data_IF_731763648286
#
_entry.id   IF_731763648286
#
_cell.length_a   1.000
_cell.length_b   1.000
_cell.length_c   1.000
_cell.angle_alpha   90.00
_cell.angle_beta   90.00
_cell.angle_gamma   90.00
#
_symmetry.space_group_name_H-M   'P 1'
#
loop_
_entity.id
_entity.type
_entity.pdbx_description
1 polymer ?
#
# COMPACT_ATOMS: atom_id res chain seq x y z
N UNK A 1 -19.83 -4.59 14.81
CA UNK A 1 -19.95 -4.73 16.51
C UNK A 1 -18.85 -6.30 16.09
N UNK A 2 -17.55 -6.56 16.93
CA UNK A 2 -16.20 -7.61 16.87
C UNK A 2 -17.40 -8.57 17.25
N UNK A 3 -17.41 -9.39 16.15
CA UNK A 3 -18.64 -11.27 15.96
C UNK A 3 -17.32 -11.60 16.96
N UNK A 4 -16.15 -11.34 17.27
CA UNK A 4 -15.02 -12.60 18.00
C UNK A 4 -15.39 -12.09 19.32
N UNK A 5 -15.35 -10.92 20.09
CA UNK A 5 -16.04 -10.33 20.99
C UNK A 5 -17.65 -10.77 21.35
N UNK A 6 -18.45 -10.88 21.04
CA UNK A 6 -19.68 -11.17 21.12
C UNK A 6 -19.63 -12.37 21.38
N UNK A 7 -18.97 -13.01 20.49
CA UNK A 7 -18.81 -14.80 20.89
C UNK A 7 -17.96 -15.10 22.37
N UNK A 8 -17.04 -14.44 22.67
CA UNK A 8 -16.26 -14.36 23.66
C UNK A 8 -16.92 -14.47 25.02
N UNK A 9 -18.11 -13.20 25.12
CA UNK A 9 -19.04 -12.83 25.97
C UNK A 9 -20.16 -13.62 26.16
N UNK A 10 -20.98 -14.12 25.29
CA UNK A 10 -21.60 -15.28 25.09
C UNK A 10 -21.02 -16.94 25.72
N UNK A 11 -20.04 -17.05 25.40
CA UNK A 11 -19.42 -18.22 26.04
C UNK A 11 -19.41 -18.50 27.57
N UNK A 12 -18.61 -16.87 27.62
CA UNK A 12 -18.30 -16.66 28.86
C UNK A 12 -19.24 -16.82 29.97
N UNK A 13 -20.40 -16.23 29.69
CA UNK A 13 -21.85 -16.02 30.59
C UNK A 13 -22.48 -17.47 30.58
N UNK A 14 -22.53 -18.06 29.49
CA UNK A 14 -23.27 -19.54 29.26
C UNK A 14 -21.87 -20.79 29.01
N UNK A 15 -21.78 -21.52 30.15
CA UNK A 15 -21.15 -22.83 30.08
C UNK A 15 -21.56 -23.67 29.04
N UNK A 16 -20.86 -24.85 28.13
CA UNK A 16 -21.33 -25.63 27.40
C UNK A 16 -22.24 -25.41 26.13
N UNK A 17 -21.69 -23.90 26.15
CA UNK A 17 -22.90 -23.36 24.72
C UNK A 17 -22.42 -24.25 23.16
N UNK A 18 -22.99 -24.16 22.20
CA UNK A 18 -23.23 -24.30 20.89
C UNK A 18 -22.95 -23.80 19.97
N UNK A 19 -22.27 -23.95 18.90
CA UNK A 19 -22.41 -22.92 18.35
C UNK A 19 -23.68 -22.07 17.04
N UNK A 20 -24.97 -23.09 17.58
CA UNK A 20 -26.16 -22.80 17.32
C UNK A 20 -26.61 -21.92 18.11
N UNK A 21 -26.50 -21.90 19.46
CA UNK A 21 -27.02 -21.18 20.08
C UNK A 21 -26.45 -20.17 20.19
N UNK A 22 -25.31 -19.43 19.55
CA UNK A 22 -24.39 -18.49 19.40
C UNK A 22 -25.30 -17.64 17.93
N UNK A 23 -25.30 -18.76 17.00
CA UNK A 23 -25.87 -18.25 15.78
C UNK A 23 -27.38 -17.76 15.83
N UNK A 24 -27.82 -18.18 16.46
CA UNK A 24 -29.09 -17.72 17.36
C UNK A 24 -29.46 -16.28 18.40
N UNK A 25 -28.19 -16.63 19.07
CA UNK A 25 -28.72 -15.37 20.06
C UNK A 25 -28.40 -13.93 19.40
N UNK A 26 -27.00 -14.35 18.57
CA UNK A 26 -26.14 -13.56 18.18
C UNK A 26 -26.90 -12.44 16.73
N UNK A 27 -27.67 -13.41 15.83
CA UNK A 27 -28.18 -13.00 14.13
C UNK A 27 -27.13 -13.35 13.54
N UNK A 28 -26.30 -14.01 13.59
CA UNK A 28 -24.76 -14.08 12.67
C UNK A 28 -24.68 -15.44 12.14
N UNK A 29 -24.65 -15.87 10.67
CA UNK A 29 -24.71 -16.82 9.97
C UNK A 29 -23.50 -17.87 11.13
N UNK A 30 -23.67 -19.20 10.84
CA UNK A 30 -23.04 -19.86 11.90
C UNK A 30 -21.83 -20.08 11.29
N UNK A 31 -20.98 -20.25 10.26
CA UNK A 31 -20.28 -20.02 9.13
C UNK A 31 -19.08 -19.19 9.85
N UNK A 32 -19.14 -17.62 10.07
CA UNK A 32 -18.67 -16.83 11.01
C UNK A 32 -18.35 -17.05 12.29
N UNK A 33 -19.63 -17.45 12.78
CA UNK A 33 -19.37 -18.38 14.28
C UNK A 33 -17.97 -19.31 14.27
N UNK A 34 -18.48 -20.18 13.70
CA UNK A 34 -17.37 -21.51 13.61
C UNK A 34 -15.75 -20.99 13.29
N UNK A 35 -15.49 -19.85 12.58
CA UNK A 35 -14.31 -19.20 12.25
C UNK A 35 -14.04 -18.24 13.39
N UNK A 36 -14.58 -18.19 13.96
CA UNK A 36 -14.03 -17.16 15.33
C UNK A 36 -14.01 -18.00 16.44
N UNK A 37 -14.54 -18.79 16.82
CA UNK A 37 -14.49 -20.16 17.68
C UNK A 37 -12.75 -20.85 17.36
N UNK A 38 -12.86 -21.26 16.09
CA UNK A 38 -11.75 -21.70 15.87
C UNK A 38 -10.60 -21.14 15.87
N UNK A 39 -10.38 -20.26 15.86
CA UNK A 39 -9.68 -18.93 15.84
C UNK A 39 -9.28 -19.19 17.72
N UNK A 40 -10.53 -18.98 18.70
CA UNK A 40 -10.50 -19.09 20.03
C UNK A 40 -10.05 -20.26 20.66
N UNK A 41 -9.97 -21.60 20.22
CA UNK A 41 -9.29 -22.60 20.00
C UNK A 41 -7.85 -22.87 20.17
N UNK A 42 -7.30 -21.87 19.06
CA UNK A 42 -5.91 -21.75 18.51
C UNK A 42 -4.86 -21.15 19.33
N UNK A 43 -5.73 -19.98 20.15
CA UNK A 43 -5.11 -19.70 20.44
C UNK A 43 -5.20 -20.21 22.63
N UNK A 44 -5.95 -20.76 22.58
CA UNK A 44 -6.45 -21.35 24.02
C UNK A 44 -6.81 -21.01 24.72
N UNK A 45 -7.80 -20.27 24.36
CA UNK A 45 -8.98 -19.71 25.57
C UNK A 45 -10.14 -20.30 25.62
N UNK A 46 -10.85 -21.18 24.63
CA UNK A 46 -11.58 -22.01 24.89
C UNK A 46 -11.14 -23.10 24.46
N UNK A 47 -11.93 -24.35 25.06
CA UNK A 47 -11.28 -25.98 24.99
C UNK A 47 -13.06 -25.97 24.75
N UNK A 48 -13.10 -27.29 24.17
CA UNK A 48 -14.28 -28.86 23.56
C UNK A 48 -14.36 -29.36 24.39
N UNK A 49 -15.19 -29.29 25.13
CA UNK A 49 -15.96 -30.15 26.02
C UNK A 49 -15.90 -31.23 26.21
N UNK A 50 -17.12 -31.86 24.96
CA UNK A 50 -17.98 -33.10 24.38
C UNK A 50 -18.61 -32.33 22.88
N UNK A 51 -19.31 -33.63 22.33
CA UNK A 51 -19.07 -33.41 21.06
C UNK A 51 -18.16 -33.96 19.94
N UNK A 52 -18.84 -34.64 18.59
CA UNK A 52 -18.42 -35.32 17.59
C UNK A 52 -18.49 -34.47 16.13
N UNK A 53 -18.92 -33.49 16.30
CA UNK A 53 -19.46 -32.48 15.55
C UNK A 53 -20.54 -32.90 14.18
N UNK A 54 -21.13 -33.44 14.72
CA UNK A 54 -22.43 -34.12 14.14
C UNK A 54 -23.51 -33.31 14.16
N UNK A 55 -24.76 -32.92 13.50
CA UNK A 55 -26.40 -32.70 14.01
C UNK A 55 -26.52 -33.26 15.45
N UNK A 56 -26.54 -34.47 15.65
CA UNK A 56 -26.71 -35.36 17.06
C UNK A 56 -26.38 -34.90 17.77
N UNK A 57 -24.94 -34.71 17.41
CA UNK A 57 -23.71 -34.28 18.72
C UNK A 57 -22.93 -33.09 18.35
N UNK A 58 -23.34 -32.17 18.67
CA UNK A 58 -22.68 -30.81 18.43
C UNK A 58 -21.43 -30.50 19.28
N UNK A 59 -20.38 -30.11 18.70
CA UNK A 59 -19.43 -29.49 19.58
C UNK A 59 -19.89 -28.41 20.83
N UNK A 60 -19.76 -28.79 22.11
CA UNK A 60 -19.89 -27.80 23.34
C UNK A 60 -18.40 -26.62 23.43
N UNK A 61 -18.66 -25.95 23.92
CA UNK A 61 -17.36 -24.86 24.25
C UNK A 61 -17.04 -24.48 25.48
N UNK A 62 -16.79 -24.51 25.78
CA UNK A 62 -16.11 -23.30 27.71
C UNK A 62 -14.69 -23.10 27.36
N UNK A 63 -14.86 -21.89 28.31
CA UNK A 63 -13.99 -20.87 28.78
C UNK A 63 -12.73 -21.63 29.36
N UNK A 64 -11.45 -21.29 28.95
CA UNK A 64 -10.78 -22.06 29.43
C UNK A 64 -9.60 -21.44 31.06
N UNK A 65 -9.94 -19.88 30.71
CA UNK A 65 -9.44 -18.96 30.85
C UNK A 65 -10.15 -17.53 31.65
N UNK A 66 -10.20 -16.96 32.30
CA UNK A 66 -10.51 -15.23 33.53
C UNK A 66 -10.68 -14.88 32.75
N UNK A 67 -9.38 -14.23 32.34
CA UNK A 67 -8.59 -13.51 31.71
C UNK A 67 -9.53 -12.67 29.96
N UNK A 68 -10.19 -11.89 29.86
CA UNK A 68 -10.68 -11.52 28.18
C UNK A 68 -9.22 -10.87 27.39
N UNK A 69 -9.54 -11.36 26.13
CA UNK A 69 -8.17 -11.85 25.57
C UNK A 69 -8.55 -10.00 24.90
N UNK A 70 -7.10 -9.42 24.67
CA UNK A 70 -7.33 -8.06 24.18
C UNK A 70 -8.28 -8.29 22.74
N UNK A 71 -8.70 -7.65 22.43
CA UNK A 71 -9.72 -7.23 21.18
C UNK A 71 -8.76 -6.53 20.71
N UNK A 72 -8.36 -6.92 19.22
CA UNK A 72 -7.44 -5.59 18.30
C UNK A 72 -6.50 -6.08 17.90
N UNK A 73 -5.80 -5.69 17.21
CA UNK A 73 -4.47 -5.45 16.07
C UNK A 73 -3.79 -6.47 17.48
N UNK A 74 -3.55 -8.19 16.11
CA UNK A 74 -2.80 -8.96 16.94
C UNK A 74 -1.14 -8.54 16.89
N UNK A 75 -0.66 -8.47 18.07
CA UNK A 75 1.00 -8.52 17.85
C UNK A 75 1.36 -9.42 16.76
N UNK A 76 1.96 -8.72 15.64
CA UNK A 76 1.99 -9.34 14.60
C UNK A 76 1.62 -9.46 13.16
N UNK A 77 0.14 -8.72 13.38
CA UNK A 77 -0.77 -7.99 12.13
C UNK A 77 0.37 -7.85 11.22
N UNK A 78 0.53 -8.61 9.73
CA UNK A 78 1.34 -7.65 8.71
C UNK A 78 0.37 -6.16 8.64
N UNK A 79 1.35 -5.22 8.82
CA UNK A 79 0.79 -3.97 8.56
C UNK A 79 1.01 -3.65 7.15
N UNK A 80 0.21 -3.65 6.13
CA UNK A 80 0.17 -3.51 5.10
C UNK A 80 1.16 -2.26 4.93
N UNK A 81 2.12 -2.29 4.54
CA UNK A 81 3.43 -1.77 4.51
C UNK A 81 3.37 -0.83 2.90
N UNK A 82 2.91 0.83 3.41
CA UNK A 82 2.58 0.80 1.64
C UNK A 82 3.73 0.67 1.32
N UNK A 83 3.91 0.44 -0.15
CA UNK A 83 4.53 0.21 -1.10
C UNK A 83 5.60 1.40 -1.22
N UNK A 84 6.82 1.56 -1.21
CA UNK A 84 7.81 2.68 -1.26
C UNK A 84 7.61 3.15 -2.71
N UNK A 85 7.41 4.16 -2.89
CA UNK A 85 7.63 5.19 -4.07
C UNK A 85 8.55 5.15 -5.15
N UNK A 86 8.34 4.56 -6.14
CA UNK A 86 9.57 4.59 -7.61
C UNK A 86 10.42 5.84 -7.41
N UNK A 87 11.91 5.43 -7.66
CA UNK A 87 12.97 6.67 -7.92
C UNK A 87 11.78 8.03 -8.74
N UNK A 88 11.17 7.19 -10.13
CA UNK A 88 10.73 7.87 -11.37
C UNK A 88 9.19 8.68 -10.49
N UNK A 89 8.38 8.40 -9.47
CA UNK A 89 7.00 8.94 -8.57
C UNK A 89 8.42 10.02 -8.27
N UNK A 90 8.93 9.70 -7.48
CA UNK A 90 9.49 11.06 -6.86
C UNK A 90 10.15 12.03 -7.40
N UNK A 91 10.77 11.93 -8.11
CA UNK A 91 11.11 12.85 -9.64
C UNK A 91 10.10 13.46 -9.83
N UNK A 92 9.21 13.22 -10.50
CA UNK A 92 7.46 13.38 -10.74
C UNK A 92 7.15 14.57 -9.59
N UNK A 93 6.59 14.18 -8.59
CA UNK A 93 6.58 15.10 -7.76
C UNK A 93 7.17 16.10 -7.36
N UNK A 94 8.56 15.56 -7.19
CA UNK A 94 9.42 17.21 -7.26
C UNK A 94 9.51 17.92 -8.28
N UNK A 95 9.36 17.57 -9.38
CA UNK A 95 9.35 18.42 -10.53
C UNK A 95 8.08 19.27 -10.90
N UNK A 96 7.24 18.44 -10.63
CA UNK A 96 5.25 19.31 -10.02
C UNK A 96 5.57 20.57 -9.44
N UNK A 97 5.97 20.18 -8.32
CA UNK A 97 6.07 21.24 -6.97
C UNK A 97 7.11 22.56 -7.58
N UNK A 98 8.40 22.04 -8.11
CA UNK A 98 9.35 23.23 -8.49
C UNK A 98 8.84 23.95 -9.94
N UNK A 99 8.02 23.06 -10.79
CA UNK A 99 7.86 23.05 -12.27
C UNK A 99 9.28 23.59 -13.37
N UNK A 100 10.21 25.02 -12.93
CA UNK A 100 11.31 24.85 -13.05
C UNK A 100 12.48 24.38 -11.92
N UNK A 101 13.44 23.58 -12.35
CA UNK A 101 14.44 23.08 -12.01
C UNK A 101 15.27 22.86 -12.44
N UNK A 102 16.93 22.03 -11.49
CA UNK A 102 18.09 21.75 -12.54
C UNK A 102 18.41 20.42 -11.98
N UNK A 103 19.68 20.14 -11.80
CA UNK A 103 19.50 18.18 -12.21
C UNK A 103 19.94 18.36 -10.70
N UNK A 104 20.29 19.30 -10.21
CA UNK A 104 21.27 19.08 -8.57
C UNK A 104 20.55 19.56 -7.88
N UNK A 105 18.91 20.59 -7.79
CA UNK A 105 17.72 21.05 -6.94
C UNK A 105 17.49 19.75 -7.19
N UNK A 106 16.67 18.47 -8.40
CA UNK A 106 16.24 17.40 -7.64
C UNK A 106 17.19 16.20 -7.31
N UNK A 107 18.58 16.36 -7.37
CA UNK A 107 19.30 15.79 -6.10
C UNK A 107 19.41 15.66 -4.87
N UNK A 108 19.50 17.18 -4.61
CA UNK A 108 19.63 17.78 -3.20
C UNK A 108 18.30 17.61 -2.26
N UNK A 109 16.88 16.68 -3.01
CA UNK A 109 15.99 17.12 -2.58
C UNK A 109 15.53 15.59 -2.07
N UNK A 110 16.50 14.54 -3.20
CA UNK A 110 16.04 13.49 -3.03
C UNK A 110 17.40 12.75 -3.39
N UNK A 111 17.54 11.52 -2.61
CA UNK A 111 18.17 10.19 -2.68
C UNK A 111 18.26 9.52 -4.04
N UNK A 112 18.54 10.03 -4.84
CA UNK A 112 18.49 9.59 -6.49
C UNK A 112 19.56 9.40 -6.91
N UNK A 113 19.96 8.62 -7.77
CA UNK A 113 21.26 8.15 -8.45
C UNK A 113 21.03 9.68 -9.83
N UNK A 114 22.13 10.62 -10.05
CA UNK A 114 21.89 11.52 -11.11
C UNK A 114 21.60 10.48 -12.55
N UNK A 115 22.22 9.60 -12.69
CA UNK A 115 21.94 9.01 -14.20
C UNK A 115 20.46 8.19 -14.14
N UNK A 116 20.32 8.42 -13.18
CA UNK A 116 18.67 7.76 -13.15
C UNK A 116 17.65 9.39 -13.34
N UNK A 117 18.37 10.16 -12.65
CA UNK A 117 17.24 11.06 -13.01
C UNK A 117 17.46 11.74 -14.16
N UNK A 118 18.82 12.03 -14.91
CA UNK A 118 19.06 12.10 -16.30
C UNK A 118 18.66 11.63 -17.48
N UNK A 119 18.18 10.12 -17.53
CA UNK A 119 17.83 9.38 -18.32
C UNK A 119 16.23 9.61 -18.20
N UNK A 120 15.65 9.57 -16.91
CA UNK A 120 14.32 10.18 -16.80
C UNK A 120 13.91 11.55 -17.82
N UNK A 121 14.67 12.27 -17.59
CA UNK A 121 14.48 13.28 -17.97
C UNK A 121 14.27 13.52 -19.38
N UNK A 122 15.46 12.70 -20.14
CA UNK A 122 15.58 12.70 -21.44
C UNK A 122 14.14 11.84 -22.28
N UNK A 123 13.51 11.09 -21.66
CA UNK A 123 12.80 10.25 -21.88
C UNK A 123 11.44 11.53 -22.02
N UNK A 124 11.53 12.32 -20.64
CA UNK A 124 10.70 13.39 -20.95
C UNK A 124 10.56 14.07 -21.86
N UNK A 125 11.50 14.74 -21.94
CA UNK A 125 11.60 15.49 -23.09
C UNK A 125 11.54 14.31 -24.43
N UNK A 126 11.68 13.78 -25.17
CA UNK A 126 11.19 13.25 -26.20
C UNK A 126 9.92 12.67 -25.88
N UNK A 127 9.08 12.96 -24.87
CA UNK A 127 7.64 12.62 -24.98
C UNK A 127 6.72 14.17 -24.73
N UNK A 128 7.76 15.53 -24.53
CA UNK A 128 7.40 16.60 -24.57
C UNK A 128 6.34 16.87 -23.02
N UNK A 129 6.48 16.31 -22.61
CA UNK A 129 6.67 16.63 -20.91
C UNK A 129 7.69 17.79 -20.37
N UNK A 130 8.61 17.48 -20.49
CA UNK A 130 9.80 18.66 -20.23
C UNK A 130 10.56 19.33 -21.33
N UNK A 131 11.36 20.45 -21.03
CA UNK A 131 12.20 21.31 -22.19
C UNK A 131 13.18 21.19 -21.14
N UNK A 132 14.08 21.01 -22.22
CA UNK A 132 15.16 21.51 -21.60
C UNK A 132 15.77 23.14 -22.26
N UNK A 133 15.75 24.03 -21.29
CA UNK A 133 16.03 25.45 -21.21
C UNK A 133 17.54 25.48 -21.46
N UNK A 134 18.57 25.09 -23.01
CA UNK A 134 20.22 25.61 -22.42
C UNK A 134 20.39 26.74 -22.76
N UNK A 135 21.26 27.27 -22.19
CA UNK A 135 21.77 28.76 -22.21
C UNK A 135 22.60 29.22 -23.43
N UNK A 136 22.73 28.13 -24.08
CA UNK A 136 23.27 28.32 -25.50
C UNK A 136 23.06 27.47 -26.36
N UNK A 137 22.84 27.10 -27.15
CA UNK A 137 22.99 26.49 -28.54
C UNK A 137 24.12 25.84 -28.85
N UNK A 138 25.47 26.36 -28.75
CA UNK A 138 26.51 25.96 -28.93
C UNK A 138 27.75 25.28 -28.20
N UNK A 139 27.27 25.06 -26.86
CA UNK A 139 28.08 24.89 -25.41
C UNK A 139 28.21 22.96 -25.45
N UNK A 140 28.76 22.32 -25.73
CA UNK A 140 28.97 20.77 -25.58
C UNK A 140 28.79 21.05 -24.09
N UNK A 141 27.61 20.07 -23.01
CA UNK A 141 27.37 20.02 -21.92
C UNK A 141 28.21 20.85 -20.98
N UNK A 142 27.54 22.28 -20.47
CA UNK A 142 28.28 22.59 -19.50
C UNK A 142 28.70 21.93 -18.12
N UNK A 143 30.05 22.23 -18.24
CA UNK A 143 30.68 21.49 -16.98
C UNK A 143 29.88 22.05 -15.76
N UNK A 144 29.97 20.92 -14.55
CA UNK A 144 29.69 21.49 -13.42
C UNK A 144 30.64 22.90 -13.00
N UNK A 145 31.59 22.46 -13.33
CA UNK A 145 32.50 23.33 -12.71
C UNK A 145 32.55 24.54 -13.35
N UNK A 146 31.59 25.12 -13.98
CA UNK A 146 31.20 26.71 -14.99
C UNK A 146 30.35 27.29 -14.14
N UNK A 147 29.49 26.37 -12.92
CA UNK A 147 28.62 26.88 -12.38
C UNK A 147 27.03 27.30 -12.90
N UNK A 148 27.02 26.83 -14.16
CA UNK A 148 25.61 26.81 -15.01
C UNK A 148 25.45 25.52 -15.53
N UNK A 149 24.45 25.33 -14.33
CA UNK A 149 23.35 24.00 -15.14
C UNK A 149 22.35 24.02 -15.73
N UNK A 150 21.85 23.27 -16.55
CA UNK A 150 21.12 23.52 -17.15
C UNK A 150 19.70 22.99 -16.66
N UNK A 151 18.94 24.17 -17.20
CA UNK A 151 17.24 24.57 -16.62
C UNK A 151 16.65 23.75 -17.04
N UNK A 152 15.91 23.07 -16.66
CA UNK A 152 14.92 22.45 -16.96
C UNK A 152 13.02 23.17 -16.42
N UNK A 153 12.15 22.48 -17.47
CA UNK A 153 10.66 23.64 -17.54
C UNK A 153 9.86 21.84 -17.81
N UNK A 154 9.19 22.00 -16.91
CA UNK A 154 7.82 20.92 -16.82
C UNK A 154 6.60 21.73 -17.50
N UNK A 155 6.49 21.26 -18.80
CA UNK A 155 5.65 22.08 -19.07
C UNK A 155 4.11 21.00 -19.41
N UNK A 156 3.88 19.94 -19.38
CA UNK A 156 3.11 19.44 -19.29
C UNK A 156 2.61 18.17 -17.82
N UNK A 157 1.75 18.70 -16.88
CA UNK A 157 1.57 18.14 -15.82
C UNK A 157 -0.29 17.01 -16.09
N UNK A 158 0.00 16.40 -15.88
CA UNK A 158 -0.98 15.24 -16.35
C UNK A 158 -1.82 14.43 -15.15
N UNK A 159 -1.05 15.21 -13.72
CA UNK A 159 -1.29 14.60 -12.40
C UNK A 159 -0.71 13.48 -11.81
N UNK A 160 -1.38 12.69 -10.80
CA UNK A 160 -0.51 12.09 -9.57
C UNK A 160 0.42 10.88 -9.97
N UNK A 161 0.18 10.05 -11.41
CA UNK A 161 1.09 9.01 -11.47
C UNK A 161 2.00 9.58 -12.10
N UNK A 162 3.31 9.21 -12.40
CA UNK A 162 4.41 9.60 -13.21
C UNK A 162 4.12 9.11 -13.97
N UNK A 163 4.64 9.52 -15.55
CA UNK A 163 4.56 8.19 -16.72
C UNK A 163 5.44 7.30 -17.13
N UNK A 164 5.25 6.63 -17.46
CA UNK A 164 5.44 5.43 -17.75
C UNK A 164 6.73 5.15 -18.96
N UNK A 165 8.15 5.10 -18.66
CA UNK A 165 8.67 4.95 -19.71
C UNK A 165 8.75 3.44 -20.76
N UNK A 166 8.52 3.32 -22.03
CA UNK A 166 8.61 1.97 -22.88
C UNK A 166 9.81 2.58 -23.52
N UNK A 167 9.85 1.44 -24.57
CA UNK A 167 10.95 1.30 -25.30
C UNK A 167 11.07 2.52 -26.78
N UNK A 168 9.69 2.45 -26.62
CA UNK A 168 8.69 3.52 -28.06
C UNK A 168 8.17 4.75 -27.75
N UNK A 169 8.03 4.66 -26.73
CA UNK A 169 7.70 6.32 -26.08
C UNK A 169 7.16 6.31 -24.11
N UNK A 170 6.47 7.12 -24.23
CA UNK A 170 5.55 7.34 -23.01
C UNK A 170 4.48 6.95 -22.65
N UNK A 171 3.96 6.05 -21.51
CA UNK A 171 2.60 5.47 -20.81
C UNK A 171 1.97 6.89 -20.07
N UNK A 172 1.03 7.26 -20.67
CA UNK A 172 0.56 8.33 -19.28
C UNK A 172 -0.38 7.52 -18.87
N UNK A 173 -0.65 7.08 -17.50
CA UNK A 173 -1.18 7.13 -16.68
C UNK A 173 -2.62 7.39 -15.95
N UNK A 174 -2.17 9.01 -16.20
CA UNK A 174 -3.48 9.47 -15.59
C UNK A 174 -4.41 10.14 -16.92
N UNK A 175 -3.93 10.25 -18.10
CA UNK A 175 -4.44 9.83 -19.29
C UNK A 175 -5.11 8.99 -20.03
N UNK A 176 -4.99 7.89 -19.77
CA UNK A 176 -4.45 6.46 -20.62
C UNK A 176 -4.03 6.79 -21.74
N UNK A 177 -3.26 7.63 -21.82
CA UNK A 177 -2.77 7.81 -23.36
C UNK A 177 -1.37 7.39 -23.72
N UNK A 178 -0.66 6.96 -24.72
CA UNK A 178 0.46 6.76 -25.19
C UNK A 178 1.02 7.67 -25.83
N UNK A 179 2.30 8.17 -25.44
CA UNK A 179 3.05 9.57 -26.13
C UNK A 179 4.96 8.80 -26.79
N UNK A 180 4.26 8.87 -28.29
CA UNK A 180 5.42 7.63 -29.11
C UNK A 180 6.83 9.30 -28.85
N UNK A 181 7.87 8.42 -28.81
CA UNK A 181 9.21 9.60 -28.77
C UNK A 181 9.30 9.66 -30.31
N UNK A 182 9.40 11.36 -30.17
CA UNK A 182 10.02 12.23 -31.19
C UNK A 182 11.52 11.78 -31.47
#
# INVERSE_FOLDING_TARGET
MNIRQAIWEYISSHPNCRAEDLSAHLDIPITPCRNAIHGLIQKGLIHKTDGTGHVGRPFKYQVSTDEPPVWGKSPGGKIKIRSKKTNRQKLWNNMKISKKFTVSDLLSTLEIGENTARNYLTYLVKGGYVIEKSRAPNKKRLSPSSGKEIEWFLIKDTGRLAPIVRHDGLWDQNEQKFYPFK
#
